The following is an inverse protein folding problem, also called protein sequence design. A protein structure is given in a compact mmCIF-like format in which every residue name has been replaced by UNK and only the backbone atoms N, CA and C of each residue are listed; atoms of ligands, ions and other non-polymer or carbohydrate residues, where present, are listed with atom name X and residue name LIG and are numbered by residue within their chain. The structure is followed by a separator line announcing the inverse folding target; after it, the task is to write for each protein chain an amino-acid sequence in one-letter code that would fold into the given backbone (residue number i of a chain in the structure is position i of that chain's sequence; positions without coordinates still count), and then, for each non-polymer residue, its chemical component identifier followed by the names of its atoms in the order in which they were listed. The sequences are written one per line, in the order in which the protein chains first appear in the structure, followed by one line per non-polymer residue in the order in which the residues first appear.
data_IF_757271225013
#
_entry.id   IF_757271225013
#
_cell.length_a   1.000
_cell.length_b   1.000
_cell.length_c   1.000
_cell.angle_alpha   90.00
_cell.angle_beta   90.00
_cell.angle_gamma   90.00
#
_symmetry.space_group_name_H-M   'P 1'
#
loop_
_entity.id
_entity.type
_entity.pdbx_description
1 polymer ?
#
# COMPACT_ATOMS: atom_id res chain seq x y z
N UNK A 1 -6.85 22.43 -21.94
CA UNK A 1 -7.72 20.70 -21.50
C UNK A 1 -6.30 19.75 -22.10
N UNK A 2 -6.03 19.00 -21.00
CA UNK A 2 -5.23 17.16 -21.90
C UNK A 2 -6.18 16.41 -21.88
N UNK A 3 -6.22 15.35 -22.79
CA UNK A 3 -6.80 14.23 -22.88
C UNK A 3 -6.06 12.97 -23.23
N UNK A 4 -6.21 11.87 -22.43
CA UNK A 4 -5.28 10.48 -22.81
C UNK A 4 -5.87 9.79 -24.08
N UNK A 5 -4.91 9.86 -24.72
CA UNK A 5 -5.51 8.52 -25.66
C UNK A 5 -4.36 7.61 -25.71
N UNK A 6 -5.59 6.59 -26.12
CA UNK A 6 -4.51 5.38 -25.99
C UNK A 6 -4.75 4.96 -27.35
N UNK A 7 -3.24 4.17 -27.88
CA UNK A 7 -3.07 3.62 -29.22
C UNK A 7 -2.07 1.80 -28.92
N UNK A 8 -3.36 1.38 -29.69
CA UNK A 8 -2.60 -0.22 -29.91
C UNK A 8 -1.91 -0.58 -31.09
N UNK A 9 -0.46 -1.11 -30.73
CA UNK A 9 -0.12 -1.48 -31.52
C UNK A 9 -0.73 -2.85 -32.16
N UNK A 10 -0.63 -2.69 -33.74
CA UNK A 10 -1.61 -3.40 -34.10
C UNK A 10 -0.66 -4.68 -34.58
N UNK A 11 0.87 -5.22 -34.47
CA UNK A 11 1.35 -5.91 -34.66
C UNK A 11 1.63 -6.97 -32.98
N UNK A 12 2.12 -6.14 -32.11
CA UNK A 12 2.44 -6.74 -30.79
C UNK A 12 1.05 -6.79 -29.73
N UNK A 13 0.16 -6.28 -30.29
CA UNK A 13 -0.95 -6.09 -29.56
C UNK A 13 -0.60 -5.23 -27.93
N UNK A 14 0.19 -4.07 -27.91
CA UNK A 14 0.57 -3.69 -26.53
C UNK A 14 0.15 -2.05 -26.94
N UNK A 15 -0.85 -1.91 -25.95
CA UNK A 15 -1.37 -0.85 -25.54
C UNK A 15 -0.57 0.32 -25.01
N UNK A 16 -0.38 1.51 -25.30
CA UNK A 16 0.02 2.57 -24.94
C UNK A 16 -0.45 3.61 -25.07
N UNK A 17 -0.21 4.57 -23.83
CA UNK A 17 -0.99 5.75 -23.45
C UNK A 17 -0.14 6.97 -23.49
N UNK A 18 -1.00 8.19 -24.07
CA UNK A 18 -0.36 9.44 -24.48
C UNK A 18 -1.24 10.40 -24.02
N UNK A 19 -0.41 11.85 -23.78
CA UNK A 19 -1.18 12.74 -23.22
C UNK A 19 -1.47 13.70 -24.20
N UNK A 20 -2.94 13.98 -25.15
CA UNK A 20 -2.92 14.78 -25.74
C UNK A 20 -2.91 16.29 -25.56
N UNK A 21 -2.59 16.96 -25.77
CA UNK A 21 -2.54 19.09 -25.67
C UNK A 21 -2.99 19.06 -26.80
N UNK A 22 -4.21 20.14 -27.06
CA UNK A 22 -4.38 20.90 -28.00
C UNK A 22 -3.86 22.09 -28.19
N UNK A 23 -3.17 22.93 -29.18
CA UNK A 23 -3.01 24.04 -28.96
C UNK A 23 -3.02 25.07 -30.01
N UNK A 24 -3.15 26.22 -30.13
CA UNK A 24 -3.42 27.12 -31.20
C UNK A 24 -2.54 27.43 -32.35
N UNK A 25 -2.22 26.86 -33.76
CA UNK A 25 -1.16 27.37 -34.19
C UNK A 25 -0.85 28.35 -34.91
N UNK A 26 -0.64 29.13 -34.25
CA UNK A 26 -0.61 30.69 -34.99
C UNK A 26 -0.24 30.81 -36.68
N UNK A 27 1.19 30.45 -36.79
CA UNK A 27 1.52 30.45 -38.08
C UNK A 27 0.65 30.04 -39.19
N UNK A 28 0.00 28.34 -38.76
CA UNK A 28 -0.81 27.83 -39.43
C UNK A 28 -2.37 28.19 -39.38
N UNK A 29 -2.55 28.71 -38.47
CA UNK A 29 -3.69 29.74 -37.86
C UNK A 29 -4.63 28.50 -38.00
N UNK A 30 -4.60 27.00 -37.36
CA UNK A 30 -5.45 26.33 -37.33
C UNK A 30 -5.38 24.99 -35.83
N UNK A 31 -6.24 24.91 -35.32
CA UNK A 31 -5.86 23.84 -34.11
C UNK A 31 -5.03 22.72 -34.57
N UNK A 32 -4.44 22.10 -33.32
CA UNK A 32 -3.18 21.23 -33.87
C UNK A 32 -3.05 20.60 -32.39
N UNK A 33 -2.44 19.41 -32.33
CA UNK A 33 -2.42 18.67 -30.88
C UNK A 33 -0.85 17.92 -30.92
N UNK A 34 -0.51 18.01 -30.09
CA UNK A 34 0.71 17.49 -29.64
C UNK A 34 0.43 16.34 -28.54
N UNK A 35 1.11 14.93 -29.10
CA UNK A 35 1.02 14.17 -27.85
C UNK A 35 2.53 13.82 -27.31
N UNK A 36 2.26 13.28 -25.76
CA UNK A 36 3.65 13.06 -25.04
C UNK A 36 3.43 11.93 -24.70
N UNK A 37 4.14 10.48 -25.05
CA UNK A 37 3.93 9.59 -23.97
C UNK A 37 4.06 9.34 -22.62
N UNK A 38 2.96 8.84 -22.20
CA UNK A 38 2.72 8.62 -21.24
C UNK A 38 3.69 6.83 -20.51
N UNK A 39 3.29 5.85 -21.10
CA UNK A 39 3.64 4.77 -20.86
C UNK A 39 2.60 3.13 -21.40
N UNK A 40 3.33 2.50 -20.83
CA UNK A 40 2.28 1.28 -21.48
C UNK A 40 1.10 1.31 -21.28
N UNK A 41 -0.09 0.43 -21.49
CA UNK A 41 -1.01 0.16 -20.80
C UNK A 41 -0.70 -1.35 -20.41
N UNK A 42 -1.12 -1.86 -18.79
CA UNK A 42 -1.20 -3.19 -18.87
C UNK A 42 -2.38 -3.79 -18.97
N UNK A 43 -2.75 -4.86 -19.29
CA UNK A 43 -2.82 -5.70 -20.25
C UNK A 43 -4.18 -6.23 -18.48
N UNK A 44 -4.01 -6.50 -17.72
CA UNK A 44 -4.61 -6.83 -16.84
C UNK A 44 -4.93 -5.82 -15.30
N UNK A 45 -4.95 -5.19 -15.09
CA UNK A 45 -4.76 -3.69 -14.07
C UNK A 45 -5.91 -2.90 -15.37
N UNK A 46 -5.71 -2.52 -16.50
CA UNK A 46 -5.76 -1.02 -16.92
C UNK A 46 -4.85 0.12 -16.63
N UNK A 47 -3.92 -0.36 -15.66
CA UNK A 47 -3.36 0.64 -15.70
C UNK A 47 -1.84 1.23 -16.58
N UNK A 48 -1.74 2.83 -16.25
CA UNK A 48 -0.75 3.08 -16.91
C UNK A 48 0.77 3.26 -16.14
N UNK A 49 1.20 1.68 -16.55
CA UNK A 49 3.15 1.93 -16.45
C UNK A 49 3.66 2.79 -17.03
N UNK A 50 3.69 4.01 -16.23
CA UNK A 50 4.58 4.96 -16.74
C UNK A 50 6.20 4.47 -17.19
N UNK A 51 6.26 5.28 -18.26
CA UNK A 51 7.97 4.98 -18.68
C UNK A 51 8.86 5.67 -18.12
N UNK A 52 9.43 4.93 -17.05
CA UNK A 52 10.68 5.72 -16.48
C UNK A 52 11.56 6.57 -17.18
N UNK A 53 11.39 7.35 -17.52
CA UNK A 53 12.00 8.36 -18.05
C UNK A 53 13.19 8.30 -16.64
N UNK A 54 14.27 7.64 -16.56
CA UNK A 54 15.70 7.85 -16.37
C UNK A 54 15.23 9.09 -16.22
N UNK A 55 15.39 9.80 -15.28
CA UNK A 55 16.44 11.04 -14.93
C UNK A 55 17.46 10.87 -15.34
N UNK A 56 17.91 11.73 -16.18
CA UNK A 56 19.47 11.53 -15.83
C UNK A 56 20.36 12.12 -14.89
N UNK A 57 20.14 11.02 -14.41
CA UNK A 57 21.28 10.94 -12.64
C UNK A 57 22.69 10.30 -13.42
N UNK A 58 23.65 11.70 -13.67
CA UNK A 58 25.13 11.70 -14.24
C UNK A 58 25.33 10.43 -14.24
N UNK A 59 25.82 9.94 -15.05
CA UNK A 59 26.84 8.53 -15.23
C UNK A 59 27.73 8.42 -13.94
N UNK A 60 27.94 9.00 -12.91
CA UNK A 60 28.96 9.39 -12.05
C UNK A 60 27.83 8.92 -10.52
N UNK A 61 27.52 7.88 -10.40
CA UNK A 61 27.27 6.85 -9.22
C UNK A 61 27.73 5.71 -8.74
N UNK A 62 29.23 6.30 -8.87
CA UNK A 62 30.39 5.62 -8.59
C UNK A 62 30.19 5.69 -6.83
N UNK A 63 29.98 5.04 -6.24
CA UNK A 63 30.47 4.84 -4.45
C UNK A 63 30.17 6.08 -3.72
N UNK A 64 29.05 6.43 -3.57
CA UNK A 64 29.32 8.08 -2.58
C UNK A 64 28.26 6.66 -1.58
N UNK A 65 29.39 6.22 -0.84
CA UNK A 65 29.20 6.05 0.88
C UNK A 65 29.05 7.20 1.57
N UNK A 66 28.11 7.96 1.03
CA UNK A 66 28.02 9.57 1.98
C UNK A 66 27.79 8.69 3.02
N UNK A 67 28.18 8.73 4.55
CA UNK A 67 28.07 8.78 5.67
C UNK A 67 26.28 9.18 6.54
N UNK A 68 25.57 10.09 5.51
CA UNK A 68 24.59 10.34 6.08
C UNK A 68 23.71 9.48 5.83
N UNK A 69 24.21 8.44 4.81
CA UNK A 69 23.01 7.68 4.61
C UNK A 69 23.46 6.02 4.59
N UNK A 70 24.26 5.89 5.23
CA UNK A 70 24.58 4.65 6.36
C UNK A 70 24.06 5.00 7.90
N UNK A 71 24.18 6.33 8.24
CA UNK A 71 23.65 6.47 9.62
C UNK A 71 21.90 6.62 9.63
N UNK A 72 21.97 7.05 8.65
CA UNK A 72 20.04 7.26 8.32
C UNK A 72 19.49 5.63 7.96
N UNK A 73 19.77 4.75 7.27
CA UNK A 73 19.97 3.03 7.76
C UNK A 73 19.98 2.38 8.68
N UNK A 74 21.38 2.67 9.59
CA UNK A 74 21.48 2.10 11.21
C UNK A 74 20.28 2.40 11.92
N UNK A 75 19.99 4.37 12.02
CA UNK A 75 18.57 4.06 12.58
C UNK A 75 17.45 4.00 12.37
N UNK A 76 17.36 3.47 11.32
CA UNK A 76 15.92 2.96 10.61
C UNK A 76 15.55 1.38 11.08
N UNK A 77 16.99 0.84 11.01
CA UNK A 77 17.17 -0.98 11.51
C UNK A 77 16.84 -0.79 13.27
N UNK A 78 17.93 0.40 13.75
CA UNK A 78 17.16 0.79 15.34
C UNK A 78 16.08 0.66 15.80
N UNK A 79 15.48 1.58 15.08
CA UNK A 79 13.87 1.82 14.97
C UNK A 79 12.89 0.65 14.35
N UNK A 80 13.33 -0.06 13.89
CA UNK A 80 12.39 -1.12 13.48
C UNK A 80 12.66 -1.94 14.63
N UNK A 81 13.75 -2.68 15.16
CA UNK A 81 13.63 -3.59 16.23
C UNK A 81 13.27 -3.40 17.24
N UNK A 82 13.00 -1.87 17.70
CA UNK A 82 12.26 -1.16 18.92
C UNK A 82 10.99 -1.31 18.56
N UNK A 83 10.15 -1.56 17.39
CA UNK A 83 8.84 -1.15 17.06
C UNK A 83 8.75 -2.66 17.04
N UNK A 84 9.60 -3.85 16.53
CA UNK A 84 8.93 -5.12 16.44
C UNK A 84 9.07 -5.50 18.07
N UNK A 85 10.37 -5.46 18.99
CA UNK A 85 9.99 -5.82 20.06
C UNK A 85 8.64 -4.95 21.07
N UNK A 86 8.31 -4.14 20.64
CA UNK A 86 6.78 -3.27 21.37
C UNK A 86 5.94 -4.21 20.43
N UNK A 87 5.68 -4.45 19.60
CA UNK A 87 4.76 -5.88 18.96
C UNK A 87 5.34 -6.84 19.62
N UNK A 88 5.65 -7.50 20.13
CA UNK A 88 5.61 -8.64 20.93
C UNK A 88 5.32 -8.67 22.20
N UNK A 89 5.60 -7.17 23.01
CA UNK A 89 5.26 -6.64 24.70
C UNK A 89 3.53 -6.90 24.39
N UNK A 90 3.06 -6.06 23.56
CA UNK A 90 1.38 -5.60 23.06
C UNK A 90 0.98 -7.05 22.79
N UNK A 91 1.85 -7.94 22.01
CA UNK A 91 1.14 -9.39 21.63
C UNK A 91 1.04 -10.06 23.17
N UNK A 92 2.02 -10.04 23.87
CA UNK A 92 2.05 -10.90 25.35
C UNK A 92 0.94 -10.31 26.19
N UNK A 93 0.80 -8.76 26.10
CA UNK A 93 0.00 -8.24 26.78
C UNK A 93 -1.63 -9.17 26.37
N UNK A 94 -1.94 -8.92 25.40
CA UNK A 94 -3.20 -9.38 24.36
C UNK A 94 -3.46 -11.01 24.90
N UNK A 95 -2.38 -11.72 24.62
CA UNK A 95 -2.85 -13.13 25.10
C UNK A 95 -3.00 -13.50 26.97
N UNK A 96 -2.23 -12.57 27.54
CA UNK A 96 -2.68 -12.61 28.84
C UNK A 96 -4.16 -12.15 29.21
N UNK A 97 -4.41 -11.03 28.71
CA UNK A 97 -5.98 -10.41 28.62
C UNK A 97 -7.06 -11.20 28.55
N UNK A 98 -6.60 -12.06 26.79
CA UNK A 98 -7.68 -13.04 26.39
C UNK A 98 -7.57 -14.56 27.63
N UNK A 99 -6.54 -14.63 28.06
CA UNK A 99 -6.54 -15.69 29.02
C UNK A 99 -7.02 -15.55 30.08
N UNK A 100 -7.39 -14.12 31.32
CA UNK A 100 -8.24 -13.82 31.85
C UNK A 100 -9.64 -13.43 31.45
N UNK A 101 -10.25 -13.16 30.61
CA UNK A 101 -11.28 -13.05 29.73
C UNK A 101 -11.94 -15.00 29.83
N UNK A 102 -11.19 -15.72 29.38
CA UNK A 102 -11.70 -17.24 29.05
C UNK A 102 -12.02 -17.57 30.58
N UNK A 103 -11.22 -17.18 31.72
CA UNK A 103 -11.40 -17.95 32.93
C UNK A 103 -12.86 -17.07 33.76
N UNK A 104 -12.84 -15.49 33.16
CA UNK A 104 -14.06 -15.24 33.98
C UNK A 104 -15.13 -15.74 33.13
N UNK A 105 -15.27 -16.32 31.45
CA UNK A 105 -16.41 -16.56 31.15
C UNK A 105 -16.77 -18.16 31.76
N UNK A 106 -15.63 -18.84 32.15
CA UNK A 106 -15.40 -20.03 32.77
C UNK A 106 -16.55 -20.29 33.79
N UNK A 107 -16.12 -19.19 34.63
CA UNK A 107 -17.14 -18.44 36.01
C UNK A 107 -18.43 -18.09 36.02
N UNK A 108 -18.58 -17.47 35.11
CA UNK A 108 -19.97 -16.74 34.70
C UNK A 108 -20.71 -17.82 34.63
N UNK A 109 -20.44 -18.46 33.71
CA UNK A 109 -20.72 -20.35 33.54
C UNK A 109 -21.22 -20.48 34.21
N UNK A 110 -20.23 -21.16 35.13
CA UNK A 110 -20.29 -22.00 36.52
C UNK A 110 -21.60 -20.94 37.49
N UNK A 111 -21.85 -19.95 37.53
CA UNK A 111 -22.72 -19.26 38.07
C UNK A 111 -23.85 -19.47 37.38
N UNK A 112 -24.25 -19.44 36.34
CA UNK A 112 -25.26 -19.51 35.41
C UNK A 112 -25.86 -20.69 35.63
N UNK A 113 -25.19 -21.93 35.67
CA UNK A 113 -25.60 -23.21 35.87
C UNK A 113 -25.99 -23.43 37.08
N UNK A 114 -25.67 -23.24 38.14
CA UNK A 114 -25.96 -23.68 39.57
C UNK A 114 -27.30 -22.48 39.50
N UNK A 115 -27.52 -21.05 38.78
CA UNK A 115 -28.80 -20.55 39.32
C UNK A 115 -29.79 -21.18 38.11
N UNK A 116 -29.79 -21.75 37.53
CA UNK A 116 -30.66 -22.56 36.48
C UNK A 116 -31.02 -23.75 37.23
N UNK A 117 -29.89 -24.55 38.13
CA UNK A 117 -30.68 -25.64 38.98
C UNK A 117 -31.12 -25.22 40.40
N UNK A 118 -30.89 -24.16 40.56
CA UNK A 118 -31.63 -23.47 42.01
C UNK A 118 -33.15 -22.79 41.53
N UNK A 119 -33.09 -22.31 40.31
CA UNK A 119 -34.08 -22.19 39.99
C UNK A 119 -35.15 -23.17 39.76
N UNK A 120 -35.06 -24.31 39.08
CA UNK A 120 -35.93 -25.66 38.87
C UNK A 120 -36.13 -26.10 40.39
N UNK A 121 -35.08 -26.36 41.25
CA UNK A 121 -35.59 -26.91 42.47
C UNK A 121 -36.45 -25.92 43.71
N UNK A 122 -36.17 -24.75 43.24
CA UNK A 122 -37.84 -24.10 43.85
C UNK A 122 -38.80 -24.01 43.51
N UNK A 123 -38.83 -24.38 42.17
CA UNK A 123 -40.38 -24.25 41.35
C UNK A 123 -40.90 -25.87 41.34
N UNK A 124 -40.66 -26.47 42.20
CA UNK A 124 -41.40 -28.01 42.43
C UNK A 124 -41.73 -28.23 43.91
#
# INVERSE_FOLDING_TARGET
MSCIVYQTDKKTGVKYAYESISYWDKDKKQPRSKRKYIGRVDPETGGIISSRHKKNIPANVGNDQNPVHFAAISQLQEDSLKKESQIRQLQTELTKLSAKYDKAEKLLAKIASSTNTFMEESNV
#
